data_IF_927303498284
#
_entry.id   IF_927303498284
#
_cell.length_a   1.000
_cell.length_b   1.000
_cell.length_c   1.000
_cell.angle_alpha   90.00
_cell.angle_beta   90.00
_cell.angle_gamma   90.00
#
_symmetry.space_group_name_H-M   'P 1'
#
loop_
_entity.id
_entity.type
_entity.pdbx_description
1 polymer ?
#
# COMPACT_ATOMS: atom_id res chain seq x y z
N UNK A 1 29.19 -6.30 -3.86
CA UNK A 1 28.38 -6.41 -4.86
C UNK A 1 27.17 -6.09 -4.11
N UNK A 2 26.05 -5.30 -5.04
CA UNK A 2 24.99 -4.61 -4.33
C UNK A 2 23.83 -5.02 -4.93
N UNK A 3 22.41 -5.02 -3.65
CA UNK A 3 21.16 -5.23 -4.44
C UNK A 3 20.52 -3.94 -5.04
N UNK A 4 20.39 -3.98 -6.07
CA UNK A 4 19.37 -3.25 -6.63
C UNK A 4 17.98 -3.48 -7.16
N UNK A 5 16.76 -2.50 -6.52
CA UNK A 5 15.43 -3.12 -6.95
C UNK A 5 15.43 -1.94 -8.07
N UNK A 6 14.90 -2.90 -9.14
CA UNK A 6 14.52 -1.75 -10.33
C UNK A 6 12.87 -1.77 -10.73
N UNK A 7 12.03 -2.73 -10.06
CA UNK A 7 10.73 -2.49 -9.74
C UNK A 7 10.44 -2.67 -8.52
N UNK A 8 10.00 -1.63 -8.04
CA UNK A 8 9.47 -1.29 -6.59
C UNK A 8 7.88 -2.45 -6.13
N UNK A 9 7.81 -3.14 -5.47
CA UNK A 9 6.09 -3.51 -5.19
C UNK A 9 5.18 -2.17 -5.26
N UNK A 10 4.10 -2.13 -5.97
CA UNK A 10 2.89 -1.53 -5.92
C UNK A 10 2.35 -1.30 -4.35
N UNK A 11 2.38 0.09 -3.79
CA UNK A 11 1.88 0.04 -2.43
C UNK A 11 1.09 -0.20 -1.78
N UNK A 12 -0.46 -0.08 -2.69
CA UNK A 12 -1.70 -0.31 -2.16
C UNK A 12 -2.54 -1.37 -3.03
N UNK A 13 -1.83 -2.48 -3.78
CA UNK A 13 -2.66 -3.16 -4.50
C UNK A 13 -3.13 -4.70 -3.99
N UNK A 14 -2.41 -4.92 -2.76
CA UNK A 14 -2.39 -6.31 -2.20
C UNK A 14 -3.38 -6.43 -0.86
N UNK A 15 -4.58 -7.09 -0.77
CA UNK A 15 -4.81 -7.74 0.01
C UNK A 15 -3.76 -8.70 0.78
N UNK A 16 -3.82 -8.63 2.11
CA UNK A 16 -3.27 -9.65 3.04
C UNK A 16 -4.21 -10.19 3.41
N UNK A 17 -4.10 -11.87 3.50
CA UNK A 17 -5.08 -12.76 3.78
C UNK A 17 -4.83 -13.60 5.00
N UNK A 18 -5.65 -13.63 5.64
CA UNK A 18 -6.06 -14.90 7.04
C UNK A 18 -5.37 -16.15 6.36
N UNK A 19 -4.72 -17.27 7.11
CA UNK A 19 -4.67 -18.30 6.41
C UNK A 19 -6.04 -19.17 6.49
N UNK A 20 -6.97 -18.84 7.25
CA UNK A 20 -8.67 -19.24 7.57
C UNK A 20 -8.91 -18.71 6.56
N UNK A 21 -8.43 -18.36 5.48
CA UNK A 21 -9.94 -17.70 4.38
C UNK A 21 -9.44 -19.15 3.30
N UNK A 22 -8.27 -20.11 3.10
CA UNK A 22 -8.21 -20.85 2.12
C UNK A 22 -8.34 -20.86 0.73
N UNK A 23 -7.38 -19.45 0.53
CA UNK A 23 -7.32 -19.38 -1.26
C UNK A 23 -5.89 -18.51 -0.79
N UNK A 24 -5.33 -18.73 -2.18
CA UNK A 24 -4.49 -18.23 -2.89
C UNK A 24 -3.89 -16.50 -2.11
N UNK A 25 -2.75 -15.86 -1.64
CA UNK A 25 -2.74 -14.88 -1.05
C UNK A 25 -2.51 -13.76 -2.30
N UNK A 26 -3.02 -14.54 -3.11
CA UNK A 26 -2.64 -13.12 -4.61
C UNK A 26 -1.35 -12.91 -4.67
N UNK A 27 -0.82 -12.09 -5.40
CA UNK A 27 0.55 -11.55 -6.08
C UNK A 27 0.46 -9.91 -5.98
N UNK A 28 1.90 -9.63 -5.25
CA UNK A 28 2.57 -8.72 -5.16
C UNK A 28 2.94 -7.90 -6.65
N UNK A 29 1.90 -7.12 -6.53
CA UNK A 29 2.62 -6.26 -8.27
C UNK A 29 3.81 -5.05 -8.22
N UNK A 30 4.37 -5.47 -9.56
CA UNK A 30 5.62 -4.29 -9.62
C UNK A 30 4.65 -2.53 -9.62
N UNK A 31 5.12 -1.71 -8.96
CA UNK A 31 5.04 -0.26 -9.41
C UNK A 31 4.33 0.18 -10.49
N UNK A 32 4.73 -0.46 -11.66
CA UNK A 32 4.73 -0.10 -13.02
C UNK A 32 3.67 -1.31 -13.47
N UNK A 33 2.84 -2.14 -12.84
CA UNK A 33 1.89 -2.43 -13.31
C UNK A 33 0.70 -2.12 -13.39
N UNK A 34 -0.16 -2.66 -15.05
CA UNK A 34 -1.16 -2.19 -15.00
C UNK A 34 -1.96 -3.32 -15.39
N UNK A 35 -3.32 -3.55 -15.60
CA UNK A 35 -4.24 -4.61 -16.26
C UNK A 35 -3.40 -5.42 -17.42
N UNK A 36 -2.95 -5.03 -18.27
CA UNK A 36 -2.97 -5.41 -19.47
C UNK A 36 -1.71 -5.81 -19.63
N UNK A 37 -0.34 -5.34 -18.75
CA UNK A 37 0.72 -5.50 -18.24
C UNK A 37 1.18 -5.42 -17.26
N UNK A 38 1.30 -7.22 -16.31
CA UNK A 38 1.64 -7.40 -15.19
C UNK A 38 2.86 -7.21 -14.83
N UNK A 39 3.49 -6.40 -14.05
CA UNK A 39 5.08 -6.35 -13.57
C UNK A 39 5.25 -7.29 -12.35
N UNK A 40 6.05 -7.60 -12.07
CA UNK A 40 6.58 -7.72 -10.48
C UNK A 40 7.34 -7.47 -9.99
N UNK A 41 7.60 -6.95 -8.43
CA UNK A 41 8.76 -6.75 -7.60
C UNK A 41 9.87 -7.39 -8.24
N UNK A 42 11.23 -6.92 -8.50
CA UNK A 42 12.18 -7.40 -9.43
C UNK A 42 13.37 -6.70 -9.01
N UNK A 43 14.77 -7.35 -8.85
CA UNK A 43 15.84 -7.16 -8.56
C UNK A 43 16.71 -7.41 -9.00
N UNK A 44 18.07 -6.46 -9.34
CA UNK A 44 19.11 -6.85 -9.57
C UNK A 44 20.34 -6.79 -8.70
N UNK A 45 21.33 -8.01 -9.34
CA UNK A 45 22.63 -8.03 -8.06
C UNK A 45 23.75 -7.14 -9.48
N UNK A 46 24.05 -5.45 -8.81
CA UNK A 46 25.21 -5.01 -9.35
C UNK A 46 26.55 -5.59 -8.69
N UNK A 47 27.76 -5.48 -10.06
CA UNK A 47 28.79 -6.23 -9.44
C UNK A 47 29.30 -7.80 -9.35
N UNK A 48 27.95 -8.76 -9.96
CA UNK A 48 27.91 -9.88 -10.11
C UNK A 48 27.70 -10.64 -10.98
N UNK A 49 28.24 -11.36 -12.08
CA UNK A 49 27.86 -12.49 -12.98
C UNK A 49 27.88 -13.41 -12.61
N UNK A 50 28.06 -14.14 -11.25
CA UNK A 50 28.09 -15.68 -10.86
C UNK A 50 26.51 -15.68 -10.30
N UNK A 51 26.40 -17.03 -10.33
CA UNK A 51 25.28 -17.74 -9.58
C UNK A 51 25.41 -16.89 -8.24
N UNK A 52 23.75 -16.92 -7.47
CA UNK A 52 23.59 -16.45 -6.09
C UNK A 52 22.42 -16.54 -5.56
N UNK A 53 22.46 -16.94 -4.31
CA UNK A 53 21.10 -17.41 -3.69
C UNK A 53 20.14 -16.16 -3.23
N UNK A 54 19.15 -15.65 -3.52
CA UNK A 54 17.96 -14.71 -3.23
C UNK A 54 17.62 -15.00 -1.91
N UNK A 55 17.36 -14.86 -0.82
CA UNK A 55 16.15 -14.60 0.02
C UNK A 55 15.41 -13.35 0.37
N UNK A 56 14.25 -13.48 0.18
CA UNK A 56 13.05 -12.54 0.67
C UNK A 56 12.58 -12.57 1.85
N UNK A 57 12.62 -12.10 2.69
CA UNK A 57 11.64 -12.16 3.73
C UNK A 57 11.19 -11.05 4.41
N UNK A 58 9.78 -10.88 5.02
CA UNK A 58 8.83 -9.55 5.20
C UNK A 58 9.67 -9.03 6.48
N UNK A 59 9.97 -7.29 6.59
CA UNK A 59 10.30 -6.68 7.76
C UNK A 59 9.50 -5.37 7.93
N UNK A 60 9.51 -4.83 9.17
CA UNK A 60 8.10 -3.54 9.29
C UNK A 60 8.94 -2.24 8.73
N UNK A 61 7.76 -1.89 8.51
CA UNK A 61 8.27 -0.34 8.03
C UNK A 61 9.61 0.47 8.81
N UNK A 62 9.89 0.29 10.17
CA UNK A 62 10.43 1.08 11.20
C UNK A 62 12.03 1.19 10.43
N UNK A 63 12.62 1.85 10.48
CA UNK A 63 14.14 2.28 11.23
C UNK A 63 14.94 1.57 11.99
N UNK A 64 16.09 0.89 12.38
CA UNK A 64 15.74 -0.42 11.43
C UNK A 64 14.86 -1.15 11.53
N UNK A 65 14.91 -1.92 10.42
CA UNK A 65 13.74 -2.92 10.08
C UNK A 65 14.32 -4.19 10.79
N UNK A 66 12.54 -4.38 11.36
CA UNK A 66 12.85 -5.07 12.37
C UNK A 66 12.07 -6.93 11.30
N UNK A 67 12.40 -7.81 11.97
CA UNK A 67 11.37 -8.90 11.38
C UNK A 67 9.64 -8.66 11.55
N UNK A 68 8.97 -9.16 10.69
CA UNK A 68 7.68 -8.85 10.48
C UNK A 68 7.00 -10.28 10.63
N UNK A 69 5.62 -10.29 11.30
CA UNK A 69 4.92 -10.96 12.17
C UNK A 69 4.53 -12.45 10.74
N UNK A 70 4.04 -11.66 10.08
CA UNK A 70 3.17 -11.98 8.67
C UNK A 70 4.44 -12.56 7.59
N UNK A 71 3.72 -13.91 6.67
CA UNK A 71 4.49 -14.90 6.04
C UNK A 71 4.54 -14.61 4.51
N UNK A 72 5.17 -14.61 3.85
CA UNK A 72 5.43 -14.92 2.83
C UNK A 72 4.79 -16.20 2.22
N UNK A 73 3.85 -16.08 1.41
CA UNK A 73 3.58 -17.31 0.44
C UNK A 73 3.51 -17.17 -0.84
N UNK A 74 3.14 -18.78 -1.42
CA UNK A 74 2.95 -19.08 -3.18
C UNK A 74 4.64 -19.30 -3.74
N UNK A 75 4.53 -19.44 -4.34
CA UNK A 75 5.89 -20.61 -5.58
C UNK A 75 7.40 -20.40 -4.90
N UNK A 76 8.03 -21.09 -4.36
CA UNK A 76 9.01 -21.12 -3.94
C UNK A 76 9.25 -20.53 -2.31
N UNK A 77 8.13 -20.24 -1.66
CA UNK A 77 7.94 -19.55 -0.34
C UNK A 77 7.92 -20.89 0.55
N UNK A 78 8.80 -20.75 1.99
CA UNK A 78 8.95 -21.69 2.76
C UNK A 78 9.00 -21.56 3.92
N UNK A 79 8.26 -22.11 5.22
CA UNK A 79 8.26 -20.61 6.50
C UNK A 79 8.35 -19.31 6.13
N UNK A 80 7.67 -18.63 5.59
CA UNK A 80 7.53 -17.48 5.53
C UNK A 80 8.42 -16.40 4.83
N UNK A 81 9.12 -17.32 4.17
CA UNK A 81 10.48 -16.83 3.53
C UNK A 81 10.43 -17.39 2.24
N UNK A 82 10.90 -16.43 0.77
CA UNK A 82 11.17 -17.10 -0.54
C UNK A 82 12.55 -17.18 -0.66
N UNK A 83 13.16 -18.52 -1.08
CA UNK A 83 14.20 -18.48 -1.55
C UNK A 83 14.37 -19.10 -2.98
N UNK A 84 15.40 -18.42 -3.48
CA UNK A 84 15.75 -18.94 -4.93
C UNK A 84 17.21 -18.78 -5.41
N UNK A 85 17.67 -19.79 -6.35
CA UNK A 85 19.03 -19.75 -6.87
C UNK A 85 19.19 -19.08 -8.00
N UNK A 86 19.43 -18.09 -7.74
CA UNK A 86 19.98 -16.89 -9.16
C UNK A 86 20.88 -17.70 -10.57
N UNK A 87 20.78 -17.20 -11.42
CA UNK A 87 21.67 -17.21 -11.96
C UNK A 87 21.46 -16.13 -12.88
N UNK A 88 22.37 -15.15 -12.95
CA UNK A 88 22.28 -13.56 -12.80
C UNK A 88 21.16 -12.88 -13.60
N UNK A 89 20.89 -11.88 -12.39
CA UNK A 89 19.13 -11.35 -12.87
C UNK A 89 19.46 -10.20 -13.52
N UNK A 90 18.21 -9.78 -14.39
CA UNK A 90 16.78 -9.56 -13.41
C UNK A 90 16.58 -10.76 -12.77
N UNK A 91 15.77 -10.49 -11.17
CA UNK A 91 15.24 -11.61 -10.65
C UNK A 91 14.10 -11.04 -10.19
N UNK A 92 13.03 -11.90 -10.94
CA UNK A 92 10.97 -11.03 -10.93
C UNK A 92 10.63 -12.27 -9.75
N UNK A 93 10.07 -11.45 -8.86
CA UNK A 93 9.12 -12.46 -7.46
C UNK A 93 7.32 -12.38 -8.07
N UNK A 94 6.90 -13.05 -9.40
CA UNK A 94 5.92 -13.22 -9.75
C UNK A 94 4.84 -13.38 -8.65
N UNK A 95 4.75 -14.72 -7.93
CA UNK A 95 4.25 -15.33 -7.00
C UNK A 95 4.21 -15.30 -5.72
N UNK A 96 4.86 -14.27 -5.47
CA UNK A 96 4.69 -13.77 -3.83
C UNK A 96 3.28 -12.68 -2.99
N UNK A 97 3.01 -13.85 -2.35
CA UNK A 97 1.49 -13.38 -1.47
C UNK A 97 1.92 -12.83 0.04
N UNK A 98 1.03 -12.22 0.56
CA UNK A 98 1.46 -12.01 2.04
C UNK A 98 0.21 -12.61 2.92
N UNK A 99 0.38 -13.51 3.92
CA UNK A 99 -0.34 -14.50 4.70
C UNK A 99 -0.53 -13.83 5.70
N UNK A 100 -1.34 -12.59 6.18
CA UNK A 100 -1.38 -12.44 7.50
C UNK A 100 -1.77 -13.18 8.72
N UNK A 101 -1.28 -12.79 10.25
CA UNK A 101 -1.74 -13.48 11.46
C UNK A 101 -2.68 -12.59 12.27
N UNK A 102 -3.04 -13.33 13.07
CA UNK A 102 -3.99 -12.38 13.79
C UNK A 102 -2.91 -11.45 15.08
N UNK A 103 -3.67 -10.76 15.74
CA UNK A 103 -2.65 -9.94 17.47
C UNK A 103 -2.79 -10.81 17.89
N UNK A 104 -3.28 -11.84 18.55
CA UNK A 104 -3.14 -12.73 19.54
C UNK A 104 -1.49 -13.93 19.06
N UNK A 105 -1.59 -14.10 17.36
CA UNK A 105 -0.89 -14.93 17.39
C UNK A 105 0.60 -13.99 16.79
N UNK A 106 1.06 -13.39 17.03
CA UNK A 106 2.17 -11.99 16.83
C UNK A 106 3.28 -12.43 17.60
N UNK A 107 3.22 -12.85 18.36
CA UNK A 107 4.44 -13.63 19.61
C UNK A 107 4.66 -14.80 19.03
N UNK A 108 3.83 -15.64 18.98
CA UNK A 108 4.40 -17.03 18.40
C UNK A 108 5.11 -16.92 16.91
N UNK A 109 4.28 -16.26 16.56
CA UNK A 109 4.85 -16.12 14.32
C UNK A 109 6.23 -14.88 14.77
N UNK A 110 6.18 -14.28 15.19
CA UNK A 110 7.65 -13.65 16.11
C UNK A 110 8.82 -14.87 16.74
N UNK A 111 8.52 -15.37 17.38
CA UNK A 111 8.83 -16.83 17.83
C UNK A 111 9.59 -17.83 17.15
N UNK A 112 9.01 -18.21 15.80
CA UNK A 112 9.14 -18.71 14.80
C UNK A 112 10.21 -18.41 13.78
N UNK A 113 9.95 -16.62 13.56
CA UNK A 113 10.48 -16.03 13.03
C UNK A 113 12.42 -16.10 13.26
N UNK A 114 12.77 -15.52 14.60
CA UNK A 114 14.00 -16.23 15.46
C UNK A 114 14.03 -17.27 15.45
N UNK A 115 13.73 -18.47 15.77
CA UNK A 115 14.10 -20.16 15.57
C UNK A 115 14.35 -20.19 14.56
N UNK A 116 14.20 -19.60 13.37
CA UNK A 116 14.88 -20.04 11.99
C UNK A 116 15.83 -19.28 11.31
N UNK A 117 15.95 -18.18 12.43
CA UNK A 117 17.12 -17.10 12.37
C UNK A 117 16.94 -15.87 10.88
N UNK A 118 15.49 -15.73 10.98
CA UNK A 118 15.27 -14.78 10.23
C UNK A 118 14.70 -13.36 11.16
N UNK A 119 16.48 -12.59 11.10
CA UNK A 119 16.52 -11.51 11.75
C UNK A 119 17.72 -10.49 10.26
N UNK A 120 16.87 -10.55 9.38
CA UNK A 120 18.46 -9.87 8.14
C UNK A 120 19.24 -8.22 9.04
N UNK A 121 18.85 -7.72 9.86
CA UNK A 121 19.44 -6.65 10.58
C UNK A 121 19.64 -6.76 11.74
N UNK A 122 19.89 -8.52 12.49
CA UNK A 122 20.26 -8.31 13.91
C UNK A 122 19.68 -7.49 14.87
N UNK A 123 18.07 -6.95 14.36
CA UNK A 123 17.33 -6.10 15.51
C UNK A 123 16.77 -6.95 16.70
N UNK A 124 16.72 -7.85 16.67
CA UNK A 124 15.95 -9.05 18.20
C UNK A 124 16.53 -8.72 19.56
N UNK A 125 18.19 -8.94 19.13
CA UNK A 125 18.36 -8.86 20.94
C UNK A 125 18.09 -7.66 21.41
N UNK A 126 18.32 -6.45 20.66
CA UNK A 126 17.81 -5.18 20.91
C UNK A 126 16.84 -4.27 21.45
N UNK A 127 15.42 -5.53 21.34
CA UNK A 127 14.43 -5.06 21.19
C UNK A 127 13.10 -6.15 22.14
N UNK A 128 13.81 -7.06 22.58
CA UNK A 128 13.07 -7.74 23.76
C UNK A 128 11.97 -7.51 24.82
N UNK A 129 10.99 -7.21 24.53
CA UNK A 129 9.72 -7.04 25.33
C UNK A 129 9.31 -5.53 24.09
N UNK A 130 9.44 -4.68 23.15
CA UNK A 130 8.53 -3.76 21.84
C UNK A 130 8.01 -5.01 20.78
N UNK A 131 7.77 -5.99 20.91
CA UNK A 131 7.13 -6.92 19.93
C UNK A 131 5.78 -6.71 19.96
N UNK A 132 4.74 -6.05 20.62
CA UNK A 132 3.60 -6.00 21.07
C UNK A 132 3.13 -4.70 19.94
N UNK A 133 3.91 -3.89 19.34
CA UNK A 133 3.11 -2.51 18.49
C UNK A 133 3.75 -3.02 17.12
N UNK A 134 3.80 -3.57 16.57
CA UNK A 134 4.17 -3.95 15.24
C UNK A 134 2.45 -3.73 14.54
N UNK A 135 2.95 -2.49 13.45
CA UNK A 135 1.75 -2.12 12.51
C UNK A 135 1.65 -3.61 11.81
N UNK A 136 0.48 -4.37 11.90
CA UNK A 136 0.18 -5.54 10.88
C UNK A 136 -0.50 -4.70 9.47
N UNK A 137 -0.78 -3.65 9.25
CA UNK A 137 -1.27 -3.11 7.96
C UNK A 137 -0.03 -2.50 6.96
N UNK A 138 0.88 -2.87 7.16
CA UNK A 138 1.97 -2.03 6.64
C UNK A 138 3.50 -3.13 6.77
N UNK A 139 3.95 -3.78 5.58
CA UNK A 139 5.19 -4.68 5.55
C UNK A 139 6.03 -4.07 4.41
N UNK A 140 7.59 -4.53 4.33
CA UNK A 140 8.45 -3.95 3.37
C UNK A 140 9.34 -5.46 3.17
N UNK A 141 9.51 -5.66 2.03
CA UNK A 141 10.16 -6.74 1.34
C UNK A 141 11.68 -6.59 1.82
N UNK A 142 12.35 -7.80 2.50
CA UNK A 142 13.72 -7.30 2.45
C UNK A 142 14.28 -8.17 1.37
N UNK A 143 15.28 -7.85 0.73
CA UNK A 143 15.88 -8.80 -0.04
C UNK A 143 17.15 -8.86 0.73
N UNK A 144 18.17 -10.41 0.54
CA UNK A 144 19.03 -10.73 1.02
C UNK A 144 19.52 -11.33 -0.30
N UNK A 145 20.97 -11.42 -0.69
CA UNK A 145 21.41 -12.30 -1.48
C UNK A 145 22.82 -12.71 -1.02
N UNK A 146 22.95 -13.81 -1.12
CA UNK A 146 24.47 -14.42 -0.70
C UNK A 146 25.16 -15.17 -1.81
N UNK A 147 26.08 -14.87 -1.77
CA UNK A 147 27.62 -15.27 -3.14
C UNK A 147 28.20 -16.97 -2.80
N UNK A 148 28.85 -17.35 -3.53
CA UNK A 148 29.34 -18.53 -3.65
C UNK A 148 30.53 -18.74 -2.66
N UNK A 149 30.70 -19.04 -1.54
CA UNK A 149 31.88 -19.03 -0.86
C UNK A 149 33.22 -19.61 -1.99
N UNK A 150 34.28 -18.61 -2.22
CA UNK A 150 35.58 -18.71 -2.77
C UNK A 150 35.77 -20.36 -2.95
N UNK A 151 35.77 -20.83 -1.60
CA UNK A 151 36.40 -22.60 -1.58
C UNK A 151 35.68 -23.74 -1.44
N UNK A 152 34.02 -23.62 -1.43
CA UNK A 152 33.42 -24.52 -1.09
C UNK A 152 32.38 -24.26 -2.26
N UNK A 153 32.09 -23.02 -2.81
CA UNK A 153 31.49 -22.96 -3.85
C UNK A 153 29.75 -23.31 -3.59
N UNK A 154 30.01 -23.14 -2.13
CA UNK A 154 28.46 -22.60 -1.56
C UNK A 154 28.00 -21.27 -1.38
N UNK A 155 26.77 -20.95 -1.89
CA UNK A 155 26.11 -19.57 -1.71
C UNK A 155 26.18 -19.16 -0.08
N UNK A 156 27.23 -18.51 0.30
CA UNK A 156 26.95 -18.02 2.13
C UNK A 156 27.61 -17.06 2.36
N UNK A 157 28.09 -16.24 0.87
CA UNK A 157 28.83 -14.61 1.27
C UNK A 157 27.84 -13.76 1.29
N UNK A 158 27.36 -13.18 2.24
CA UNK A 158 26.16 -12.09 1.99
C UNK A 158 26.79 -11.02 1.62
N UNK A 159 25.75 -10.69 0.87
CA UNK A 159 25.55 -9.03 0.39
C UNK A 159 24.89 -8.77 1.03
N UNK A 160 24.91 -6.81 1.77
CA UNK A 160 24.10 -5.66 2.30
C UNK A 160 22.59 -5.97 2.37
N UNK A 161 21.50 -6.61 2.88
CA UNK A 161 20.11 -6.89 2.46
C UNK A 161 19.58 -5.09 2.13
N UNK A 162 18.72 -5.41 1.03
CA UNK A 162 18.03 -3.87 0.73
C UNK A 162 16.69 -4.33 0.80
N UNK A 163 15.68 -3.12 1.46
CA UNK A 163 14.48 -3.22 1.79
C UNK A 163 13.59 -2.28 1.04
N UNK A 164 12.76 -2.81 0.19
CA UNK A 164 11.82 -2.51 -0.46
C UNK A 164 11.30 -0.99 -0.32
N UNK A 165 10.05 -0.48 -0.80
CA UNK A 165 9.05 0.79 -0.34
C UNK A 165 7.83 -0.36 0.51
N UNK A 166 7.01 0.43 1.34
CA UNK A 166 6.04 0.15 1.81
C UNK A 166 5.52 -0.93 1.52
N UNK A 167 4.61 -1.95 1.44
CA UNK A 167 3.33 -2.47 0.94
C UNK A 167 2.11 -2.25 2.40
N UNK A 168 1.25 -1.95 1.71
CA UNK A 168 -0.02 -1.64 2.67
C UNK A 168 -1.61 -2.58 2.51
N UNK A 169 -1.85 -3.39 3.52
CA UNK A 169 -2.94 -4.22 3.04
C UNK A 169 -3.53 -3.56 2.41
N UNK A 170 -4.42 -3.67 1.27
CA UNK A 170 -5.41 -3.11 0.55
C UNK A 170 -6.96 -2.96 1.72
N UNK A 171 -6.87 -3.85 2.51
CA UNK A 171 -8.44 -4.10 3.38
C UNK A 171 -8.16 -2.97 4.53
N UNK A 172 -6.49 -2.57 4.71
CA UNK A 172 -6.67 -1.67 6.28
C UNK A 172 -7.31 -0.45 6.14
N UNK A 173 -8.40 -0.64 7.08
CA UNK A 173 -9.01 1.17 7.11
C UNK A 173 -7.93 2.29 6.29
N UNK A 174 -7.13 2.60 6.89
CA UNK A 174 -6.35 3.52 6.60
C UNK A 174 -5.55 3.64 4.80
N UNK A 175 -5.69 2.43 4.16
CA UNK A 175 -4.95 2.56 2.54
C UNK A 175 -5.88 1.98 2.00
N UNK A 176 -7.25 1.95 2.18
CA UNK A 176 -8.16 1.50 1.41
C UNK A 176 -8.57 2.59 -0.24
N UNK A 177 -8.53 1.85 -0.82
CA UNK A 177 -8.91 2.82 -2.33
C UNK A 177 -10.08 3.31 -2.17
N UNK A 178 -10.13 4.74 -2.31
CA UNK A 178 -11.20 5.77 -2.07
C UNK A 178 -12.25 5.73 -3.04
N UNK A 179 -13.48 5.43 -3.08
CA UNK A 179 -14.79 5.49 -3.97
C UNK A 179 -15.74 6.15 -4.17
N UNK A 180 -16.17 7.11 -4.87
CA UNK A 180 -17.92 7.57 -5.02
C UNK A 180 -18.24 6.42 -5.39
N UNK A 181 -19.19 6.30 -4.81
CA UNK A 181 -20.35 4.91 -5.09
C UNK A 181 -21.42 6.13 -6.61
N UNK A 182 -22.38 6.79 -5.27
CA UNK A 182 -23.26 7.52 -5.80
C UNK A 182 -23.70 8.70 -4.91
N UNK A 183 -23.99 9.64 -5.71
CA UNK A 183 -24.85 11.05 -4.80
C UNK A 183 -25.79 11.24 -5.09
N UNK A 184 -26.61 12.02 -4.30
CA UNK A 184 -28.12 11.87 -4.30
C UNK A 184 -28.39 13.01 -5.84
N UNK A 185 -27.23 14.14 -5.15
CA UNK A 185 -27.08 15.46 -6.22
C UNK A 185 -25.94 15.28 -6.80
N UNK A 186 -26.31 15.86 -7.90
CA UNK A 186 -25.51 16.05 -9.06
C UNK A 186 -24.71 17.50 -9.59
N UNK A 187 -25.54 18.40 -8.79
CA UNK A 187 -25.80 19.63 -9.38
C UNK A 187 -26.56 20.53 -7.93
N UNK A 188 -26.25 22.38 -7.89
CA UNK A 188 -26.57 23.21 -7.09
C UNK A 188 -26.35 24.40 -7.41
N UNK A 189 -26.39 24.98 -6.99
CA UNK A 189 -26.27 26.73 -6.78
C UNK A 189 -24.98 26.85 -6.79
N UNK A 190 -24.50 27.71 -7.57
CA UNK A 190 -22.72 28.40 -7.40
C UNK A 190 -23.03 29.22 -5.82
N UNK A 191 -23.73 30.01 -5.03
CA UNK A 191 -23.27 30.06 -4.03
C UNK A 191 -23.48 29.18 -2.97
N UNK A 192 -23.46 27.69 -3.85
CA UNK A 192 -23.09 26.11 -2.27
C UNK A 192 -24.37 26.37 -1.60
N UNK A 193 -23.83 26.11 -0.27
CA UNK A 193 -24.81 25.11 0.90
C UNK A 193 -25.64 24.15 0.96
N UNK A 194 -26.12 23.49 -0.23
CA UNK A 194 -26.55 22.53 -0.97
C UNK A 194 -26.47 21.30 0.11
N UNK A 195 -27.43 20.79 0.96
CA UNK A 195 -26.84 19.23 1.09
C UNK A 195 -27.10 18.43 0.70
N UNK A 196 -25.93 17.69 0.59
CA UNK A 196 -25.53 16.02 -0.20
C UNK A 196 -25.30 14.93 0.48
N UNK A 197 -25.98 14.34 0.17
CA UNK A 197 -25.82 12.79 0.30
C UNK A 197 -24.99 11.76 -0.19
N UNK A 198 -23.43 11.34 -0.28
CA UNK A 198 -22.58 10.99 -0.83
C UNK A 198 -22.25 9.75 -0.48
N UNK A 199 -22.86 8.41 -0.93
CA UNK A 199 -22.23 6.72 -0.83
C UNK A 199 -20.76 6.52 -1.51
N UNK A 200 -20.56 5.97 -0.51
CA UNK A 200 -18.78 5.54 -0.95
C UNK A 200 -18.42 4.35 0.09
N UNK A 201 -17.08 3.51 -0.99
CA UNK A 201 -16.60 2.70 -0.46
C UNK A 201 -16.16 3.08 1.08
N UNK A 202 -15.59 1.94 2.13
CA UNK A 202 -15.49 2.39 3.56
C UNK A 202 -14.42 3.61 3.87
N UNK A 203 -14.61 4.54 4.66
CA UNK A 203 -13.33 5.64 5.02
C UNK A 203 -13.23 5.91 6.21
N UNK A 204 -12.11 6.78 6.70
CA UNK A 204 -11.89 7.09 8.20
C UNK A 204 -12.45 8.34 8.48
N UNK A 205 -13.16 8.74 9.46
CA UNK A 205 -13.98 9.80 9.62
C UNK A 205 -13.22 10.81 9.74
N UNK A 206 -12.48 10.25 10.73
CA UNK A 206 -11.47 11.40 10.94
C UNK A 206 -10.05 11.70 10.14
N UNK A 207 -10.23 11.28 8.44
CA UNK A 207 -9.37 11.33 7.30
C UNK A 207 -9.55 11.08 6.54
N UNK A 208 -10.63 12.15 5.79
CA UNK A 208 -11.35 11.96 4.74
C UNK A 208 -12.27 13.88 4.49
N UNK A 209 -11.89 14.33 3.48
CA UNK A 209 -12.30 15.23 2.48
C UNK A 209 -13.12 15.03 1.36
N UNK A 210 -13.70 15.86 1.26
CA UNK A 210 -14.61 15.77 -0.57
C UNK A 210 -14.05 17.34 -1.06
N UNK A 211 -13.63 16.96 -2.04
CA UNK A 211 -12.88 18.10 -2.45
C UNK A 211 -13.52 18.09 -4.15
N UNK A 212 -13.88 19.67 -4.39
CA UNK A 212 -14.19 20.29 -5.27
C UNK A 212 -13.07 20.53 -6.30
N UNK A 213 -13.01 20.62 -7.57
CA UNK A 213 -11.95 20.75 -8.81
C UNK A 213 -11.87 21.34 -9.94
N UNK A 214 -11.99 22.40 -10.21
CA UNK A 214 -12.05 22.84 -11.52
C UNK A 214 -10.70 23.46 -12.58
N UNK A 215 -10.75 23.64 -13.26
CA UNK A 215 -9.59 24.14 -14.47
C UNK A 215 -10.12 25.48 -15.38
N UNK A 216 -11.12 26.62 -14.42
CA UNK A 216 -11.34 27.19 -15.36
C UNK A 216 -10.52 28.43 -15.75
N UNK A 217 -10.79 28.57 -17.19
CA UNK A 217 -9.45 29.36 -17.96
C UNK A 217 -8.35 29.01 -17.66
N UNK A 218 -8.00 27.93 -17.16
CA UNK A 218 -6.87 27.43 -16.75
C UNK A 218 -5.72 27.44 -15.65
N UNK A 219 -6.57 27.98 -14.75
CA UNK A 219 -6.69 28.50 -13.72
C UNK A 219 -6.60 27.12 -12.77
N UNK A 220 -5.92 26.68 -11.72
CA UNK A 220 -7.02 25.13 -10.65
C UNK A 220 -7.22 26.23 -9.55
N UNK A 221 -8.86 25.28 -9.49
CA UNK A 221 -9.76 26.11 -8.71
C UNK A 221 -9.69 24.88 -7.44
N UNK A 222 -10.38 24.83 -6.08
CA UNK A 222 -10.17 23.80 -5.04
C UNK A 222 -10.76 23.96 -4.36
N UNK A 223 -11.89 23.56 -3.50
CA UNK A 223 -12.79 23.88 -2.64
C UNK A 223 -13.56 22.38 -1.70
N UNK A 224 -13.92 22.51 -0.27
CA UNK A 224 -14.40 21.59 0.26
C UNK A 224 -16.07 21.54 0.63
N UNK A 225 -16.43 20.89 0.22
CA UNK A 225 -17.52 20.19 1.08
C UNK A 225 -17.48 20.93 2.55
N UNK A 226 -18.19 21.09 3.13
CA UNK A 226 -18.35 21.40 4.49
C UNK A 226 -19.32 20.11 5.23
N UNK A 227 -18.57 19.59 6.25
CA UNK A 227 -19.14 18.87 6.88
C UNK A 227 -18.00 18.40 8.25
N UNK A 228 -18.23 17.35 9.41
CA UNK A 228 -18.04 17.06 10.68
C UNK A 228 -17.82 16.08 9.98
N UNK A 229 -17.00 15.41 11.31
CA UNK A 229 -16.27 13.80 11.72
C UNK A 229 -17.92 12.76 12.04
N UNK A 230 -19.33 13.73 12.62
CA UNK A 230 -20.14 13.18 12.79
C UNK A 230 -21.60 12.72 11.95
N UNK A 231 -20.87 13.92 10.53
CA UNK A 231 -21.49 13.28 9.73
C UNK A 231 -21.38 12.12 8.82
N UNK A 232 -20.21 11.70 8.78
CA UNK A 232 -20.10 10.58 8.07
C UNK A 232 -20.40 8.87 8.76
N UNK A 233 -21.77 8.64 8.10
CA UNK A 233 -22.45 7.92 8.55
C UNK A 233 -21.77 6.45 8.03
N UNK A 234 -21.49 5.63 9.03
CA UNK A 234 -21.05 4.40 9.92
C UNK A 234 -19.41 3.81 8.51
N UNK A 235 -19.14 5.09 8.19
CA UNK A 235 -17.91 4.87 7.22
C UNK A 235 -18.19 4.51 5.64
N UNK A 236 -19.76 4.61 5.33
CA UNK A 236 -19.94 4.33 4.07
C UNK A 236 -20.91 5.45 3.24
N UNK A 237 -21.09 6.10 3.96
CA UNK A 237 -21.96 7.74 3.85
C UNK A 237 -21.42 9.40 4.55
N UNK A 238 -21.18 10.21 3.73
CA UNK A 238 -20.97 11.33 3.88
C UNK A 238 -22.31 12.01 3.50
N UNK A 239 -22.31 13.20 4.69
CA UNK A 239 -23.59 14.31 4.56
C UNK A 239 -22.39 15.69 4.15
N UNK A 240 -22.42 16.42 3.58
CA UNK A 240 -21.98 17.65 3.12
C UNK A 240 -22.68 18.27 2.78
N UNK A 241 -22.37 20.12 2.89
CA UNK A 241 -22.90 20.98 1.98
C UNK A 241 -22.09 21.45 1.00
N UNK A 242 -22.19 21.49 -0.22
CA UNK A 242 -21.25 21.64 -1.27
C UNK A 242 -21.14 23.04 -1.29
N UNK A 243 -19.83 23.33 -1.39
CA UNK A 243 -18.88 24.99 -1.26
C UNK A 243 -19.82 25.91 -2.70
N UNK A 244 -19.25 26.58 -2.53
CA UNK A 244 -19.27 27.88 -3.52
C UNK A 244 -19.05 27.96 -4.03
N UNK A 245 -18.87 28.20 -5.37
CA UNK A 245 -18.45 27.90 -6.24
C UNK A 245 -17.45 30.02 -6.46
N UNK A 246 -16.12 29.75 -7.28
CA UNK A 246 -15.13 30.99 -7.10
C UNK A 246 -15.59 32.21 -7.91
N UNK A 247 -16.63 31.76 -9.08
CA UNK A 247 -17.03 33.14 -9.46
C UNK A 247 -18.96 32.61 -9.41
N UNK A 248 -19.42 33.46 -8.71
CA UNK A 248 -21.13 33.78 -8.41
C UNK A 248 -22.18 34.11 -9.29
N UNK A 249 -21.47 34.24 -10.22
CA UNK A 249 -22.64 35.14 -11.08
C UNK A 249 -21.93 35.22 -12.39
N UNK A 250 -21.99 33.41 -12.67
CA UNK A 250 -21.93 32.37 -13.92
C UNK A 250 -22.86 32.77 -14.72
N UNK A 251 -23.52 32.79 -15.84
CA UNK A 251 -24.76 32.76 -17.03
C UNK A 251 -25.03 31.30 -17.06
N UNK A 252 -24.03 30.55 -17.14
CA UNK A 252 -24.05 29.12 -18.11
C UNK A 252 -24.16 28.32 -16.93
N UNK A 253 -24.68 26.80 -16.83
CA UNK A 253 -23.94 25.91 -15.94
C UNK A 253 -22.88 25.98 -16.29
N UNK A 254 -21.25 25.19 -14.97
CA UNK A 254 -20.60 25.46 -15.15
C UNK A 254 -20.00 23.57 -14.59
N UNK A 255 -19.78 23.02 -15.21
CA UNK A 255 -19.12 21.33 -14.73
C UNK A 255 -17.49 21.42 -14.04
N UNK A 256 -17.62 20.92 -12.81
CA UNK A 256 -16.49 20.71 -11.66
C UNK A 256 -16.60 19.17 -11.88
N UNK A 257 -15.14 18.81 -11.07
CA UNK A 257 -14.63 17.25 -10.33
C UNK A 257 -15.37 17.48 -9.17
N UNK A 258 -15.83 16.25 -8.56
CA UNK A 258 -15.74 16.12 -7.05
C UNK A 258 -14.75 14.98 -7.01
N UNK A 259 -13.97 14.78 -5.83
CA UNK A 259 -13.24 13.89 -5.45
C UNK A 259 -13.78 13.31 -3.94
N UNK A 260 -13.42 12.14 -3.16
CA UNK A 260 -12.67 12.11 -2.28
C UNK A 260 -11.54 12.15 -2.11
N UNK A 261 -10.77 12.75 -1.01
CA UNK A 261 -9.25 12.92 -0.47
C UNK A 261 -9.29 12.61 0.39
N UNK A 262 -8.17 11.68 0.93
CA UNK A 262 -7.43 10.77 2.39
C UNK A 262 -6.46 12.11 2.95
N UNK A 263 -6.19 13.62 3.49
CA UNK A 263 -5.57 13.92 3.81
C UNK A 263 -4.49 13.20 4.56
N UNK A 264 -4.27 12.24 5.11
CA UNK A 264 -2.96 11.84 5.92
C UNK A 264 -1.81 10.75 4.64
N UNK A 265 -2.62 10.55 3.33
CA UNK A 265 -1.76 9.97 2.85
C UNK A 265 -1.61 10.57 1.07
N UNK A 266 -2.60 11.36 1.06
CA UNK A 266 -3.18 11.92 -0.48
C UNK A 266 -3.92 11.24 -1.41
N UNK A 267 -4.13 10.23 -1.08
CA UNK A 267 -5.08 9.05 -2.07
C UNK A 267 -6.48 10.22 -1.96
N UNK A 268 -6.87 10.06 -3.40
CA UNK A 268 -7.59 10.48 -4.38
C UNK A 268 -8.40 9.43 -4.68
N UNK A 269 -9.98 9.37 -5.09
CA UNK A 269 -11.27 8.74 -5.66
C UNK A 269 -11.24 9.18 -7.16
N UNK A 270 -11.16 8.26 -8.05
CA UNK A 270 -11.58 8.89 -9.27
C UNK A 270 -12.38 10.55 -9.48
N UNK A 271 -12.66 10.94 -10.27
CA UNK A 271 -13.67 11.64 -10.35
C UNK A 271 -15.02 11.66 -10.40
N UNK A 272 -15.67 12.23 -9.84
CA UNK A 272 -17.54 12.81 -10.08
C UNK A 272 -17.64 14.09 -10.55
N UNK A 273 -18.84 14.02 -11.48
CA UNK A 273 -19.08 15.24 -12.29
C UNK A 273 -19.89 16.11 -11.40
N UNK A 274 -19.98 17.33 -10.89
CA UNK A 274 -20.65 18.20 -10.34
C UNK A 274 -20.97 19.18 -11.23
N UNK A 275 -22.31 19.82 -11.77
CA UNK A 275 -22.63 21.28 -12.11
C UNK A 275 -22.83 21.53 -11.21
N UNK A 276 -22.59 23.03 -11.37
CA UNK A 276 -22.79 24.36 -10.54
C UNK A 276 -24.19 24.87 -11.85
N UNK A 277 -24.81 25.24 -11.07
CA UNK A 277 -26.15 26.74 -11.58
C UNK A 277 -25.98 27.74 -11.17
N UNK A 278 -26.40 28.62 -12.13
CA UNK A 278 -26.31 29.96 -11.34
C UNK A 278 -27.45 30.27 -10.62
#
# INVERSE_FOLDING_TARGET
>A
PVIEIIEQPKARSLRFRYECEGRSAGSILGENSSPENRTYPTIRLLNCSGPAMILVSLVTKDDPPKPHPHSLVGKGCIHGICKINSSPPPVSFPNLGIQCVKRKEITQALAQRIRLGIDPFHTYSRHKGKMDEVDLNTVRLCFQAFLPHPQTGQCTVPVPPRVSMPIHDKKAPGAAELRICKMNKVSGPVTGGDEVTLLCDKVQRDDIEVVFTAKPMGIKWESRGDFSPTEVHRQVAIVFKAPAYFNLTIKEPVRVQVRLRRPSDGEESEPFDWTYTP
#
